data_IF_881691562599
#
_entry.id   IF_881691562599
#
_cell.length_a   1.000
_cell.length_b   1.000
_cell.length_c   1.000
_cell.angle_alpha   90.00
_cell.angle_beta   90.00
_cell.angle_gamma   90.00
#
_symmetry.space_group_name_H-M   'P 1'
#
loop_
_entity.id
_entity.type
_entity.pdbx_description
1 polymer ?
#
# COMPACT_ATOMS: atom_id res chain seq x y z
N UNK A 1 -58.97 -24.62 -82.21
CA UNK A 1 -58.01 -23.38 -81.69
C UNK A 1 -58.62 -23.03 -80.85
N UNK A 2 -59.92 -23.36 -79.64
CA UNK A 2 -60.12 -22.84 -78.84
C UNK A 2 -59.60 -24.29 -77.23
N UNK A 3 -59.03 -25.05 -77.66
CA UNK A 3 -58.35 -26.19 -76.97
C UNK A 3 -57.18 -25.74 -76.19
N UNK A 4 -56.53 -25.56 -77.58
CA UNK A 4 -54.90 -24.63 -77.59
C UNK A 4 -54.81 -24.02 -76.02
N UNK A 5 -55.91 -21.82 -76.93
CA UNK A 5 -55.98 -20.99 -75.02
C UNK A 5 -56.22 -21.65 -74.38
N UNK A 6 -57.22 -22.48 -74.08
CA UNK A 6 -57.79 -23.28 -72.49
C UNK A 6 -56.76 -23.83 -71.58
N UNK A 7 -55.74 -24.67 -72.69
CA UNK A 7 -54.68 -25.16 -71.98
C UNK A 7 -53.64 -24.15 -71.80
N UNK A 8 -53.11 -22.94 -72.63
CA UNK A 8 -52.30 -21.61 -72.32
C UNK A 8 -52.44 -21.23 -71.30
N UNK A 9 -53.83 -20.86 -70.53
CA UNK A 9 -54.17 -20.09 -69.67
C UNK A 9 -53.80 -20.93 -68.58
N UNK A 10 -53.88 -22.48 -68.74
CA UNK A 10 -53.63 -23.40 -67.15
C UNK A 10 -52.05 -23.43 -66.89
N UNK A 11 -51.47 -23.14 -67.67
CA UNK A 11 -49.79 -23.53 -67.67
C UNK A 11 -49.20 -22.15 -66.70
N UNK A 12 -49.80 -21.42 -67.19
CA UNK A 12 -49.63 -19.49 -67.20
C UNK A 12 -50.15 -19.53 -65.41
N UNK A 13 -51.27 -19.52 -65.38
CA UNK A 13 -51.75 -19.70 -63.86
C UNK A 13 -50.99 -20.64 -62.90
N UNK A 14 -50.47 -21.66 -63.50
CA UNK A 14 -49.44 -22.49 -62.67
C UNK A 14 -48.15 -21.99 -62.28
N UNK A 15 -47.36 -21.47 -63.34
CA UNK A 15 -46.26 -20.46 -63.48
C UNK A 15 -46.75 -19.21 -61.94
N UNK A 16 -47.13 -18.86 -62.21
CA UNK A 16 -47.65 -16.97 -61.34
C UNK A 16 -48.15 -17.83 -59.90
N UNK A 17 -48.64 -18.94 -59.80
CA UNK A 17 -48.53 -19.52 -58.16
C UNK A 17 -47.25 -20.77 -57.97
N UNK A 18 -46.23 -20.58 -58.06
CA UNK A 18 -45.06 -21.39 -57.86
C UNK A 18 -44.25 -19.91 -57.45
N UNK A 19 -44.11 -19.03 -58.16
CA UNK A 19 -43.47 -17.61 -58.10
C UNK A 19 -43.02 -17.39 -56.21
N UNK A 20 -44.46 -17.36 -55.53
CA UNK A 20 -44.50 -16.78 -54.37
C UNK A 20 -43.74 -17.85 -53.66
N UNK A 21 -44.03 -19.52 -53.97
CA UNK A 21 -43.72 -20.35 -53.32
C UNK A 21 -41.86 -20.34 -53.54
N UNK A 22 -41.35 -20.25 -54.47
CA UNK A 22 -39.84 -20.00 -54.41
C UNK A 22 -39.39 -18.84 -53.61
N UNK A 23 -40.49 -17.74 -53.66
CA UNK A 23 -39.60 -16.05 -52.91
C UNK A 23 -39.51 -16.64 -51.48
N UNK A 24 -40.80 -17.34 -51.07
CA UNK A 24 -40.84 -18.00 -49.64
C UNK A 24 -39.75 -18.73 -49.23
N UNK A 25 -39.82 -19.86 -49.72
CA UNK A 25 -38.28 -20.79 -49.65
C UNK A 25 -37.01 -19.82 -49.53
N UNK A 26 -36.81 -18.79 -50.65
CA UNK A 26 -35.08 -18.05 -50.62
C UNK A 26 -35.82 -17.19 -49.36
N UNK A 27 -36.42 -16.52 -48.79
CA UNK A 27 -36.66 -15.97 -47.42
C UNK A 27 -36.67 -17.00 -46.52
N UNK A 28 -37.03 -17.97 -46.33
CA UNK A 28 -36.70 -19.23 -45.38
C UNK A 28 -35.23 -19.51 -45.71
N UNK A 29 -34.59 -19.75 -46.37
CA UNK A 29 -32.94 -19.87 -46.76
C UNK A 29 -32.27 -18.85 -45.88
N UNK A 30 -32.43 -17.75 -46.20
CA UNK A 30 -32.44 -16.47 -45.66
C UNK A 30 -32.25 -15.91 -44.22
N UNK A 31 -32.96 -16.32 -43.75
CA UNK A 31 -33.28 -16.29 -42.70
C UNK A 31 -32.95 -17.46 -41.52
N UNK A 32 -32.70 -18.85 -42.16
CA UNK A 32 -32.30 -19.90 -41.48
C UNK A 32 -30.78 -19.45 -41.53
N UNK A 33 -30.04 -18.86 -42.33
CA UNK A 33 -28.66 -19.19 -42.14
C UNK A 33 -27.88 -17.75 -42.01
N UNK A 34 -28.66 -16.40 -42.47
CA UNK A 34 -28.27 -15.54 -41.56
C UNK A 34 -28.46 -14.81 -40.17
N UNK A 35 -29.33 -14.99 -39.10
CA UNK A 35 -29.91 -14.63 -38.58
C UNK A 35 -29.09 -15.60 -37.37
N UNK A 36 -28.35 -16.73 -37.68
CA UNK A 36 -27.73 -17.48 -36.65
C UNK A 36 -26.52 -16.91 -36.41
N UNK A 37 -25.88 -16.79 -37.80
CA UNK A 37 -24.43 -16.29 -37.55
C UNK A 37 -24.33 -14.65 -37.06
N UNK A 38 -25.20 -13.91 -37.36
CA UNK A 38 -25.21 -12.51 -36.68
C UNK A 38 -25.73 -12.51 -35.22
N UNK A 39 -26.74 -13.77 -34.43
CA UNK A 39 -26.57 -13.65 -33.07
C UNK A 39 -25.50 -14.73 -32.15
N UNK A 40 -24.59 -15.38 -33.00
CA UNK A 40 -23.82 -15.80 -32.58
C UNK A 40 -22.47 -14.75 -32.46
N UNK A 41 -22.02 -13.78 -33.18
CA UNK A 41 -21.12 -12.95 -33.09
C UNK A 41 -21.23 -11.97 -32.33
N UNK A 42 -22.75 -11.28 -31.87
CA UNK A 42 -23.24 -10.52 -31.05
C UNK A 42 -22.72 -11.11 -30.00
N UNK A 43 -23.19 -12.69 -29.38
CA UNK A 43 -23.14 -13.25 -28.25
C UNK A 43 -21.85 -13.14 -28.23
N UNK A 44 -20.57 -13.37 -29.00
CA UNK A 44 -19.02 -13.90 -28.57
C UNK A 44 -19.14 -12.24 -28.34
N UNK A 45 -19.19 -11.08 -29.11
CA UNK A 45 -19.33 -9.35 -28.75
C UNK A 45 -19.26 -9.35 -27.62
N UNK A 46 -20.62 -9.71 -26.95
CA UNK A 46 -21.15 -9.57 -25.28
C UNK A 46 -20.15 -10.12 -24.18
N UNK A 47 -19.89 -11.30 -24.90
CA UNK A 47 -19.08 -12.06 -24.14
C UNK A 47 -18.21 -11.41 -23.62
N UNK A 48 -17.20 -11.22 -24.43
CA UNK A 48 -15.92 -10.46 -24.48
C UNK A 48 -15.84 -9.12 -23.71
N UNK A 49 -16.61 -8.32 -24.06
CA UNK A 49 -17.15 -7.24 -23.20
C UNK A 49 -17.03 -7.75 -21.87
N UNK A 50 -18.30 -8.41 -21.41
CA UNK A 50 -18.48 -8.77 -19.92
C UNK A 50 -17.16 -9.44 -19.19
N UNK A 51 -15.98 -10.44 -19.92
CA UNK A 51 -14.90 -10.40 -19.36
C UNK A 51 -14.32 -9.67 -19.02
N UNK A 52 -13.95 -8.48 -20.36
CA UNK A 52 -13.23 -7.16 -20.12
C UNK A 52 -13.41 -6.85 -18.50
N UNK A 53 -14.90 -6.55 -18.45
CA UNK A 53 -15.04 -5.65 -17.57
C UNK A 53 -15.33 -6.22 -16.24
N UNK A 54 -15.36 -7.72 -15.94
CA UNK A 54 -15.18 -8.33 -15.08
C UNK A 54 -13.33 -8.03 -14.64
N UNK A 55 -12.81 -8.23 -15.67
CA UNK A 55 -11.10 -7.94 -15.45
C UNK A 55 -11.09 -6.84 -14.77
N UNK A 56 -11.82 -5.53 -15.17
CA UNK A 56 -10.92 -4.54 -15.19
C UNK A 56 -11.77 -4.11 -13.70
N UNK A 57 -13.05 -4.57 -13.70
CA UNK A 57 -13.46 -4.70 -11.48
C UNK A 57 -12.43 -5.39 -10.93
N UNK A 58 -11.85 -6.62 -11.12
CA UNK A 58 -11.02 -7.41 -10.46
C UNK A 58 -9.78 -6.51 -10.28
N UNK A 59 -9.26 -5.93 -11.21
CA UNK A 59 -7.99 -4.95 -11.12
C UNK A 59 -7.94 -3.77 -10.28
N UNK A 60 -9.16 -3.50 -10.84
CA UNK A 60 -9.95 -1.94 -9.41
C UNK A 60 -9.46 -2.37 -8.44
N UNK A 61 -10.34 -3.49 -7.87
CA UNK A 61 -10.22 -4.02 -6.88
C UNK A 61 -9.10 -4.46 -5.83
N UNK A 62 -8.25 -5.42 -6.76
CA UNK A 62 -6.67 -5.33 -6.42
C UNK A 62 -5.43 -4.14 -5.92
N UNK A 63 -5.99 -3.32 -7.02
CA UNK A 63 -5.63 -2.00 -6.62
C UNK A 63 -5.87 -1.08 -5.26
N UNK A 64 -7.36 -1.03 -4.89
CA UNK A 64 -7.58 -0.48 -3.94
C UNK A 64 -7.39 -1.18 -2.79
N UNK A 65 -6.88 -2.55 -2.68
CA UNK A 65 -6.86 -3.51 -1.88
C UNK A 65 -5.26 -3.19 -1.47
N UNK A 66 -4.14 -2.97 -2.72
CA UNK A 66 -2.93 -2.82 -2.59
C UNK A 66 -2.89 -1.17 -1.96
N UNK A 67 -3.71 -0.42 -2.33
CA UNK A 67 -3.62 1.20 -1.78
C UNK A 67 -4.00 1.22 0.11
N UNK A 68 -4.98 0.09 0.34
CA UNK A 68 -5.10 0.27 1.95
C UNK A 68 -4.42 -0.13 2.27
N UNK A 69 -3.54 -1.69 2.30
CA UNK A 69 -2.01 -2.32 2.44
C UNK A 69 -1.50 -0.66 2.95
N UNK A 70 -0.69 -0.38 1.56
CA UNK A 70 0.17 0.94 1.65
C UNK A 70 -0.11 1.77 2.67
N UNK A 71 -1.28 2.18 2.70
CA UNK A 71 -1.96 3.23 3.86
C UNK A 71 -1.78 3.19 5.15
N UNK A 72 -1.83 1.61 5.64
CA UNK A 72 -2.17 1.20 6.63
C UNK A 72 0.03 0.99 6.79
N UNK A 73 0.22 0.30 6.18
CA UNK A 73 2.00 0.58 6.38
C UNK A 73 2.64 1.45 6.77
N UNK A 74 2.16 3.00 5.82
CA UNK A 74 2.80 4.19 5.88
C UNK A 74 2.38 4.72 7.43
N UNK A 75 0.73 4.26 7.97
CA UNK A 75 0.63 4.72 9.29
C UNK A 75 0.96 4.11 10.34
N UNK A 76 1.73 2.67 10.37
CA UNK A 76 2.54 2.05 11.13
C UNK A 76 3.61 2.31 11.22
N UNK A 77 4.35 2.94 9.83
CA UNK A 77 5.75 3.55 10.28
C UNK A 77 6.19 4.84 10.48
N UNK A 78 4.99 5.68 10.39
CA UNK A 78 4.70 7.50 11.30
C UNK A 78 4.79 6.37 12.56
N UNK A 79 3.66 5.59 13.14
CA UNK A 79 3.61 5.72 14.96
C UNK A 79 4.62 5.23 15.39
N UNK A 80 6.08 4.34 14.66
CA UNK A 80 7.27 3.66 14.90
C UNK A 80 8.47 4.63 14.84
N UNK A 81 8.44 5.77 13.98
CA UNK A 81 9.21 6.96 14.13
C UNK A 81 8.96 7.75 15.12
N UNK A 82 7.59 8.16 14.72
CA UNK A 82 6.91 9.34 16.29
C UNK A 82 7.44 8.71 17.59
N UNK A 83 7.18 7.57 17.30
CA UNK A 83 7.80 6.67 19.35
C UNK A 83 9.32 6.73 19.43
N UNK A 84 9.89 6.28 18.02
CA UNK A 84 11.55 6.01 18.28
C UNK A 84 12.23 7.44 18.63
N UNK A 85 11.67 8.68 18.33
CA UNK A 85 11.61 10.14 18.29
C UNK A 85 11.65 10.39 19.30
N UNK A 86 10.51 9.92 20.15
CA UNK A 86 9.86 10.50 21.22
C UNK A 86 10.60 10.32 22.64
N UNK A 87 11.17 8.66 22.31
CA UNK A 87 12.41 8.13 22.99
C UNK A 87 13.94 8.89 22.96
N UNK A 88 14.27 9.18 21.68
CA UNK A 88 15.62 9.80 21.43
C UNK A 88 15.66 11.62 22.49
N UNK A 89 14.86 11.95 21.75
CA UNK A 89 14.43 13.11 22.89
C UNK A 89 14.29 13.03 24.36
N UNK A 90 13.78 12.36 24.78
CA UNK A 90 13.79 11.44 26.26
C UNK A 90 15.04 11.74 27.08
N UNK A 91 16.05 10.89 26.04
CA UNK A 91 17.10 10.33 26.14
C UNK A 91 18.05 11.57 26.19
N UNK A 92 17.92 12.61 25.38
CA UNK A 92 18.37 14.13 25.13
C UNK A 92 18.15 14.49 26.04
N UNK A 93 16.86 14.85 27.13
CA UNK A 93 16.62 15.70 27.96
C UNK A 93 17.51 14.55 29.44
N UNK A 94 16.92 13.63 29.21
CA UNK A 94 17.28 12.65 30.47
C UNK A 94 19.42 13.06 30.91
N UNK A 95 20.02 13.01 29.77
CA UNK A 95 21.91 13.60 29.55
C UNK A 95 21.90 14.57 29.89
N UNK A 96 21.09 15.38 29.46
CA UNK A 96 20.71 16.66 29.44
C UNK A 96 20.97 17.45 31.50
N UNK A 97 20.02 16.17 32.22
CA UNK A 97 20.37 16.43 33.38
C UNK A 97 21.03 16.17 34.27
N UNK A 98 21.79 14.95 33.52
CA UNK A 98 22.74 13.95 34.21
C UNK A 98 23.99 14.54 33.95
N UNK A 99 24.47 14.80 32.92
CA UNK A 99 25.86 15.05 32.30
C UNK A 99 25.89 16.77 32.59
N UNK A 100 25.77 17.58 33.69
CA UNK A 100 25.79 18.74 33.96
C UNK A 100 27.13 18.67 34.20
N UNK A 101 27.63 19.69 33.11
CA UNK A 101 29.27 20.16 32.52
C UNK A 101 29.42 21.04 33.84
N UNK A 102 30.69 21.09 34.35
CA UNK A 102 30.60 22.56 35.26
C UNK A 102 30.86 23.37 34.89
N UNK A 103 31.28 23.53 33.33
CA UNK A 103 32.17 24.83 33.07
C UNK A 103 30.83 25.76 31.72
N UNK A 104 29.44 24.92 32.25
CA UNK A 104 28.38 25.74 30.97
C UNK A 104 27.58 25.84 31.72
N UNK A 105 27.17 27.56 32.36
CA UNK A 105 26.29 27.47 32.68
C UNK A 105 24.94 28.02 31.85
N UNK A 106 25.19 28.11 30.90
CA UNK A 106 23.43 27.91 29.70
C UNK A 106 23.22 26.55 29.31
N UNK A 107 23.07 25.65 30.16
CA UNK A 107 22.59 24.05 29.63
C UNK A 107 21.41 24.23 30.49
N UNK A 108 20.22 25.30 29.14
CA UNK A 108 18.84 25.06 29.59
C UNK A 108 18.01 23.13 30.18
N UNK A 109 18.01 22.99 30.87
CA UNK A 109 17.56 21.87 31.31
C UNK A 109 16.13 21.83 31.12
N UNK A 110 16.01 20.28 29.84
CA UNK A 110 15.14 20.30 29.59
C UNK A 110 14.23 19.74 30.16
N UNK A 111 12.63 19.51 30.49
CA UNK A 111 11.82 18.80 31.22
C UNK A 111 11.67 17.45 31.32
N UNK A 112 12.55 16.72 32.24
CA UNK A 112 12.08 15.33 32.54
C UNK A 112 11.49 14.81 33.67
N UNK A 113 10.63 14.21 33.43
CA UNK A 113 9.83 13.65 34.14
C UNK A 113 9.35 11.95 33.95
N UNK A 114 9.54 11.34 35.44
CA UNK A 114 8.94 9.75 34.99
C UNK A 114 7.75 9.83 34.37
N UNK A 115 6.52 10.61 34.39
CA UNK A 115 5.30 9.96 33.57
C UNK A 115 5.43 10.06 32.55
N UNK A 116 6.48 10.89 31.75
CA UNK A 116 6.73 10.91 30.37
C UNK A 116 7.51 9.64 29.61
N UNK A 117 8.68 9.48 30.50
CA UNK A 117 9.40 8.39 30.59
C UNK A 117 8.32 7.47 30.28
N UNK A 118 7.68 6.35 31.74
CA UNK A 118 6.25 5.73 31.14
C UNK A 118 5.37 5.67 29.50
N UNK A 119 5.41 6.72 29.57
CA UNK A 119 4.67 7.08 28.37
C UNK A 119 5.13 6.78 27.37
N UNK A 120 6.08 7.09 27.18
CA UNK A 120 7.31 7.00 25.81
C UNK A 120 7.48 5.27 25.83
N UNK A 121 7.95 4.41 27.11
CA UNK A 121 8.03 3.34 27.47
C UNK A 121 6.81 2.29 26.78
N UNK A 122 6.15 2.78 27.02
CA UNK A 122 4.45 2.25 26.72
C UNK A 122 4.16 2.78 25.07
N UNK A 123 4.44 3.72 24.90
CA UNK A 123 4.26 3.98 23.33
C UNK A 123 5.33 3.21 22.20
N UNK A 124 6.81 2.34 22.99
CA UNK A 124 7.43 1.99 22.28
C UNK A 124 6.99 0.53 22.05
N UNK A 125 6.48 -0.36 23.45
CA UNK A 125 6.23 -1.33 23.18
C UNK A 125 5.19 -1.95 22.04
N UNK A 126 4.05 -0.77 22.23
CA UNK A 126 3.28 -0.55 21.38
C UNK A 126 3.24 -0.64 19.64
N UNK A 127 4.55 0.13 19.59
CA UNK A 127 5.05 0.60 18.06
C UNK A 127 6.31 -0.44 17.52
N UNK A 128 7.18 -0.25 18.34
CA UNK A 128 8.40 -1.39 17.65
C UNK A 128 8.01 -2.65 17.96
N UNK A 129 8.76 -3.73 17.02
CA UNK A 129 8.92 -5.16 17.16
C UNK A 129 10.31 -5.35 17.95
N UNK A 130 10.89 -5.09 17.91
CA UNK A 130 12.60 -5.01 18.31
C UNK A 130 12.36 -4.90 20.10
N UNK A 131 12.94 -5.87 20.76
CA UNK A 131 12.82 -5.71 21.89
C UNK A 131 14.16 -5.24 22.66
N UNK A 132 14.99 -5.74 21.60
CA UNK A 132 16.45 -4.88 22.16
C UNK A 132 16.59 -3.23 22.38
N UNK A 133 15.44 -2.94 21.53
CA UNK A 133 15.34 -1.12 21.75
C UNK A 133 14.74 -0.83 23.15
N UNK A 134 14.06 -1.68 23.72
CA UNK A 134 13.30 -1.51 25.05
C UNK A 134 14.15 -1.76 26.30
N UNK A 135 15.08 -2.67 25.80
CA UNK A 135 15.96 -3.39 26.74
C UNK A 135 16.93 -2.03 26.55
N UNK A 136 17.26 -1.51 25.95
CA UNK A 136 18.41 -0.89 26.05
C UNK A 136 17.52 0.62 26.22
N UNK A 137 16.74 1.23 26.36
CA UNK A 137 16.16 2.31 26.40
C UNK A 137 16.30 2.23 27.72
N UNK A 138 15.34 1.21 28.82
CA UNK A 138 15.44 0.86 29.92
C UNK A 138 16.56 0.95 30.75
N UNK A 139 17.99 0.44 30.19
CA UNK A 139 19.48 0.43 30.73
C UNK A 139 19.77 1.51 30.75
N UNK A 140 19.29 2.50 29.54
CA UNK A 140 19.94 4.08 29.97
C UNK A 140 19.16 4.66 30.86
N UNK A 141 17.95 4.49 31.10
CA UNK A 141 17.15 5.38 31.98
C UNK A 141 17.22 4.89 33.45
N UNK A 142 17.61 3.32 33.92
CA UNK A 142 17.48 3.04 35.05
C UNK A 142 19.50 2.87 35.68
N UNK A 143 20.33 3.19 34.69
CA UNK A 143 21.54 3.40 35.14
C UNK A 143 22.50 2.03 35.39
N UNK A 144 21.64 0.78 34.43
CA UNK A 144 21.96 -0.63 34.93
C UNK A 144 23.21 -0.46 33.71
N UNK A 145 25.00 -0.23 34.13
CA UNK A 145 25.56 0.18 33.14
C UNK A 145 26.57 -1.18 33.18
N UNK A 146 26.63 -2.04 32.37
CA UNK A 146 27.71 -3.06 32.31
C UNK A 146 29.19 -2.07 31.88
N UNK A 147 29.32 -1.22 32.74
CA UNK A 147 30.92 -0.69 32.24
C UNK A 147 30.91 0.35 31.16
N UNK A 148 30.17 0.37 30.35
CA UNK A 148 29.97 1.03 28.93
C UNK A 148 29.77 2.43 29.60
N UNK A 149 30.21 3.52 28.60
CA UNK A 149 30.04 4.90 28.71
C UNK A 149 28.83 5.16 28.38
N UNK A 150 27.89 6.29 28.48
CA UNK A 150 26.64 6.56 27.95
C UNK A 150 26.81 6.98 26.42
N UNK A 151 27.25 7.03 26.09
CA UNK A 151 27.66 7.63 24.69
C UNK A 151 27.50 6.76 23.66
N UNK A 152 28.29 5.18 24.42
CA UNK A 152 28.62 4.52 23.51
C UNK A 152 26.65 3.78 23.39
N UNK A 153 26.40 3.60 24.47
CA UNK A 153 24.94 3.30 24.52
C UNK A 153 24.02 3.74 23.82
N UNK A 154 24.22 5.01 24.14
CA UNK A 154 23.40 6.16 23.00
C UNK A 154 23.34 5.24 21.68
N UNK A 155 24.63 5.66 20.70
CA UNK A 155 24.98 4.87 19.96
C UNK A 155 24.63 4.07 19.66
N UNK A 156 24.43 2.50 20.53
CA UNK A 156 23.93 1.49 20.34
C UNK A 156 22.23 1.82 19.85
N UNK A 157 21.67 2.32 20.95
CA UNK A 157 20.21 2.77 20.49
C UNK A 157 20.11 3.00 19.68
N UNK A 158 20.68 4.27 19.06
CA UNK A 158 20.28 5.09 17.74
C UNK A 158 20.90 4.08 16.40
N UNK A 159 21.33 2.97 16.79
CA UNK A 159 21.66 2.34 15.60
C UNK A 159 20.19 0.74 15.78
N UNK A 160 20.03 0.69 16.54
CA UNK A 160 19.01 -0.18 16.65
C UNK A 160 17.53 0.60 16.09
N UNK A 161 17.64 1.56 16.30
CA UNK A 161 16.12 2.38 15.97
C UNK A 161 16.29 2.36 14.65
N UNK A 162 17.71 2.92 13.55
CA UNK A 162 17.79 2.80 12.38
C UNK A 162 17.69 1.26 11.77
N UNK A 163 18.03 0.28 12.41
CA UNK A 163 17.57 -1.38 11.98
C UNK A 163 16.35 -1.34 11.60
N UNK A 164 15.23 -1.15 12.86
CA UNK A 164 13.98 -0.93 13.02
C UNK A 164 13.31 -0.02 12.30
N UNK A 165 13.60 0.65 11.91
CA UNK A 165 13.06 2.22 10.39
C UNK A 165 13.61 1.71 9.18
N UNK A 166 14.39 0.21 8.98
CA UNK A 166 15.07 0.13 8.00
C UNK A 166 16.19 1.49 7.39
N UNK A 167 16.75 1.89 7.99
CA UNK A 167 18.18 3.00 7.81
C UNK A 167 19.54 2.35 7.30
N UNK A 168 19.65 1.40 6.63
CA UNK A 168 20.94 1.55 6.29
C UNK A 168 22.31 0.56 7.18
N UNK A 169 23.39 0.28 6.90
CA UNK A 169 24.52 0.16 8.16
C UNK A 169 24.34 0.65 9.26
N UNK A 170 25.12 0.31 10.37
CA UNK A 170 25.54 0.74 11.58
C UNK A 170 25.94 1.83 11.13
N UNK A 171 26.10 2.85 12.05
CA UNK A 171 26.45 4.03 12.16
C UNK A 171 27.70 4.06 13.44
N UNK A 172 29.06 4.30 12.98
CA UNK A 172 29.91 3.86 14.01
C UNK A 172 30.69 5.54 14.41
N UNK A 173 29.94 6.26 15.23
CA UNK A 173 30.22 7.52 15.87
C UNK A 173 31.64 7.64 16.69
N UNK A 174 32.29 8.43 16.73
CA UNK A 174 33.36 8.39 18.09
C UNK A 174 32.57 9.25 19.17
N UNK A 175 33.34 8.75 20.20
CA UNK A 175 32.37 8.95 21.50
C UNK A 175 32.48 10.84 21.60
N UNK A 176 33.33 11.14 21.27
CA UNK A 176 32.88 13.00 21.31
C UNK A 176 32.38 13.28 20.32
N UNK A 177 31.90 12.77 19.15
CA UNK A 177 30.60 13.19 18.45
C UNK A 177 29.77 12.57 19.12
N UNK A 178 29.18 11.41 19.85
CA UNK A 178 28.06 11.26 19.94
C UNK A 178 27.32 11.47 20.77
N UNK A 179 27.61 12.67 21.10
CA UNK A 179 26.75 13.89 22.03
C UNK A 179 27.12 14.90 21.90
N UNK A 180 26.04 16.08 21.60
CA UNK A 180 26.40 17.67 21.56
C UNK A 180 26.21 18.47 22.44
N UNK A 181 26.97 18.22 23.71
CA UNK A 181 27.12 19.39 25.04
C UNK A 181 27.38 20.66 24.82
N UNK A 182 27.65 21.31 23.59
CA UNK A 182 28.24 22.76 23.55
C UNK A 182 28.35 22.81 22.28
N UNK A 183 27.91 24.09 21.92
CA UNK A 183 27.72 24.85 20.42
C UNK A 183 28.44 25.63 20.73
N UNK A 184 29.62 26.17 20.26
CA UNK A 184 30.81 27.34 20.43
C UNK A 184 30.15 28.50 20.20
N UNK A 185 29.09 28.87 19.35
CA UNK A 185 28.39 30.04 19.00
C UNK A 185 27.28 30.35 20.15
N UNK A 186 27.38 29.70 21.17
CA UNK A 186 26.06 30.57 22.26
C UNK A 186 26.55 31.40 23.31
N UNK A 187 26.89 32.36 22.56
CA UNK A 187 27.80 33.14 23.73
C UNK A 187 26.75 34.90 23.68
#
# INVERSE_FOLDING_TARGET
MVEIDMSLANIIYTVIAIIPVIALLIIVYYLRYYYPKYFEEKGKNLATKQDIEEITRKVESVKADIALGLSVQQMKYKLKHEACLEALELIDAYFSCILKSPKVESLKQQIFTTERARACHSKLILSCENTLILKKFSEILTGHVDSKPYTDLLNEFRNLIRQELGFGTELELDRESAWISNIICDK
#
